data_IF_315861838926
#
_entry.id   IF_315861838926
#
_cell.length_a   1.000
_cell.length_b   1.000
_cell.length_c   1.000
_cell.angle_alpha   90.00
_cell.angle_beta   90.00
_cell.angle_gamma   90.00
#
_symmetry.space_group_name_H-M   'P 1'
#
loop_
_entity.id
_entity.type
_entity.pdbx_description
1 polymer ?
#
# COMPACT_ATOMS: atom_id res chain seq x y z
N UNK A 1 66.43 -29.06 13.98
CA UNK A 1 65.23 -27.45 14.30
C UNK A 1 65.00 -27.32 13.34
N UNK A 2 63.81 -27.34 12.71
CA UNK A 2 62.91 -26.96 11.54
C UNK A 2 61.81 -26.44 12.06
N UNK A 3 62.09 -25.12 11.77
CA UNK A 3 60.69 -24.25 12.24
C UNK A 3 59.94 -23.94 10.80
N UNK A 4 58.52 -24.89 10.87
CA UNK A 4 57.66 -24.86 10.43
C UNK A 4 56.46 -23.59 9.93
N UNK A 5 56.70 -22.84 9.24
CA UNK A 5 55.83 -21.44 8.98
C UNK A 5 54.56 -22.01 8.20
N UNK A 6 53.80 -22.13 9.13
CA UNK A 6 52.10 -21.79 8.83
C UNK A 6 51.84 -20.54 8.21
N UNK A 7 51.43 -20.29 7.09
CA UNK A 7 50.69 -19.20 6.21
C UNK A 7 49.47 -18.71 6.42
N UNK A 8 48.96 -18.77 7.39
CA UNK A 8 47.45 -18.05 7.60
C UNK A 8 47.17 -16.98 6.32
N UNK A 9 45.96 -17.62 5.38
CA UNK A 9 45.44 -16.49 4.41
C UNK A 9 44.30 -16.33 4.94
N UNK A 10 44.37 -15.25 5.68
CA UNK A 10 42.88 -14.64 6.21
C UNK A 10 41.93 -14.02 4.86
N UNK A 11 41.02 -15.19 4.63
CA UNK A 11 39.88 -14.46 3.26
C UNK A 11 38.66 -13.83 4.13
N UNK A 12 38.75 -12.38 3.50
CA UNK A 12 38.49 -11.23 4.19
C UNK A 12 36.76 -11.08 3.38
N UNK A 13 36.08 -12.32 3.36
CA UNK A 13 34.90 -11.77 2.71
C UNK A 13 33.87 -10.74 3.11
N UNK A 14 34.03 -9.16 2.28
CA UNK A 14 33.40 -8.21 2.07
C UNK A 14 32.04 -8.51 2.23
N UNK A 15 31.01 -8.33 2.96
CA UNK A 15 29.59 -8.00 2.94
C UNK A 15 29.30 -6.94 2.12
N UNK A 16 29.06 -7.30 0.84
CA UNK A 16 28.25 -5.94 -0.02
C UNK A 16 26.73 -6.38 0.15
N UNK A 17 26.28 -5.09 1.32
CA UNK A 17 25.12 -5.39 1.77
C UNK A 17 24.37 -4.67 0.09
N UNK A 18 23.90 -5.51 -0.42
CA UNK A 18 22.63 -4.92 -1.60
C UNK A 18 21.83 -3.62 -0.85
N UNK A 19 22.04 -2.65 -1.36
CA UNK A 19 20.61 -1.88 -1.07
C UNK A 19 19.61 -2.39 -1.50
N UNK A 20 18.64 -2.83 -0.63
CA UNK A 20 17.29 -2.92 -1.67
C UNK A 20 17.00 -1.69 -1.95
N UNK A 21 16.24 -1.07 -3.54
CA UNK A 21 15.87 -0.23 -3.72
C UNK A 21 14.30 0.15 -3.27
N UNK A 22 14.63 1.56 -2.78
CA UNK A 22 12.98 1.33 -2.19
C UNK A 22 11.88 1.65 -2.98
N UNK A 23 11.02 0.77 -3.01
CA UNK A 23 9.85 0.66 -3.55
C UNK A 23 9.33 1.78 -4.52
N UNK A 24 9.07 2.54 -5.39
CA UNK A 24 8.55 3.73 -5.94
C UNK A 24 7.19 4.04 -5.67
N UNK A 25 6.21 3.23 -5.57
CA UNK A 25 4.69 3.49 -5.16
C UNK A 25 4.53 4.34 -3.66
N UNK A 26 5.53 4.09 -2.30
CA UNK A 26 5.74 4.41 -1.37
C UNK A 26 6.24 6.63 -1.54
N UNK A 27 6.45 6.32 -2.39
CA UNK A 27 6.65 8.26 -2.98
C UNK A 27 5.55 8.53 -4.04
N UNK A 28 5.87 8.30 -4.81
CA UNK A 28 5.08 8.41 -6.04
C UNK A 28 4.05 7.16 -6.61
N UNK A 29 2.77 7.41 -7.38
CA UNK A 29 1.98 7.13 -7.53
C UNK A 29 2.03 6.46 -9.17
N UNK A 30 2.16 5.00 -9.14
CA UNK A 30 1.86 4.67 -10.66
C UNK A 30 1.46 5.58 -11.95
N UNK A 31 2.46 5.57 -12.79
CA UNK A 31 1.59 6.67 -14.02
C UNK A 31 0.14 6.40 -14.35
N UNK A 32 -0.31 5.07 -14.21
CA UNK A 32 -1.66 4.76 -15.01
C UNK A 32 -2.52 5.07 -13.80
N UNK A 33 -2.05 5.68 -12.71
CA UNK A 33 -3.06 6.02 -11.53
C UNK A 33 -3.29 7.97 -12.03
N UNK A 34 -4.73 8.11 -11.22
CA UNK A 34 -5.18 9.41 -11.40
C UNK A 34 -5.28 9.55 -9.85
N UNK A 35 -5.20 11.04 -9.55
CA UNK A 35 -6.17 11.54 -8.18
C UNK A 35 -7.68 11.59 -8.51
N UNK A 36 -8.28 10.64 -7.16
CA UNK A 36 -9.69 10.22 -6.83
C UNK A 36 -10.54 12.00 -7.28
N UNK A 37 -10.02 13.41 -6.60
CA UNK A 37 -10.20 14.40 -6.37
C UNK A 37 -10.46 14.95 -8.28
N UNK A 38 -9.55 14.42 -9.00
CA UNK A 38 -9.59 14.57 -10.77
C UNK A 38 -11.27 13.72 -11.30
N UNK A 39 -11.22 12.78 -10.97
CA UNK A 39 -12.56 11.83 -11.30
C UNK A 39 -13.78 12.12 -10.73
N UNK A 40 -14.13 12.58 -9.44
CA UNK A 40 -15.04 12.96 -8.68
C UNK A 40 -15.12 14.06 -7.90
N UNK A 41 -16.14 14.42 -7.57
CA UNK A 41 -15.79 15.93 -6.57
C UNK A 41 -15.84 15.92 -5.50
N UNK A 42 -14.43 15.46 -5.34
CA UNK A 42 -13.91 15.84 -3.66
C UNK A 42 -12.68 16.39 -3.50
N UNK A 43 -12.47 16.88 -2.54
CA UNK A 43 -11.20 17.72 -1.86
C UNK A 43 -9.96 16.89 -2.32
N UNK A 44 -8.98 17.44 -2.87
CA UNK A 44 -7.60 16.61 -2.89
C UNK A 44 -7.05 16.05 -1.60
N UNK A 45 -7.11 16.74 -0.79
CA UNK A 45 -6.86 15.94 0.82
C UNK A 45 -7.98 15.90 1.33
N UNK A 46 -8.45 14.56 1.20
CA UNK A 46 -9.84 13.86 2.18
C UNK A 46 -9.77 13.65 3.78
N UNK A 47 -9.89 14.60 4.49
CA UNK A 47 -9.89 14.32 6.10
C UNK A 47 -10.20 12.59 6.24
N UNK A 48 -9.67 11.86 6.77
CA UNK A 48 -9.52 10.90 7.69
C UNK A 48 -9.19 9.33 5.94
N UNK A 49 -8.66 10.00 4.91
CA UNK A 49 -8.49 8.88 3.85
C UNK A 49 -6.99 9.29 3.40
N UNK A 50 -6.76 10.55 3.29
CA UNK A 50 -5.65 11.62 2.66
C UNK A 50 -5.62 11.90 1.34
N UNK A 51 -4.64 11.77 0.34
CA UNK A 51 -4.69 12.09 -1.15
C UNK A 51 -4.60 10.96 -1.97
N UNK A 52 -6.06 10.85 -2.53
CA UNK A 52 -6.37 8.94 -3.19
C UNK A 52 -6.19 9.56 -3.87
N UNK A 53 -5.33 7.68 -4.49
CA UNK A 53 -5.47 7.69 -6.28
C UNK A 53 -5.59 6.47 -6.86
N UNK A 54 -5.83 5.85 -8.02
CA UNK A 54 -6.90 4.85 -8.39
C UNK A 54 -6.50 4.68 -10.30
N UNK A 55 -5.95 3.68 -10.43
CA UNK A 55 -6.31 3.50 -11.62
C UNK A 55 -7.89 3.11 -12.23
N UNK A 56 -8.36 4.21 -13.04
CA UNK A 56 -9.73 4.07 -13.76
C UNK A 56 -9.79 2.81 -13.79
N UNK A 57 -8.76 1.91 -14.47
CA UNK A 57 -9.66 0.57 -15.22
C UNK A 57 -9.89 -0.11 -14.03
N UNK A 58 -9.29 -0.03 -12.95
CA UNK A 58 -9.68 -1.06 -11.69
C UNK A 58 -10.87 -0.72 -11.34
N UNK A 59 -11.96 0.45 -11.25
CA UNK A 59 -13.02 0.93 -10.61
C UNK A 59 -13.98 -0.31 -10.78
N UNK A 60 -14.71 -0.64 -9.87
CA UNK A 60 -14.57 -0.18 -8.36
C UNK A 60 -13.94 -0.51 -7.45
N UNK A 61 -12.85 -1.68 -7.58
CA UNK A 61 -12.61 -2.26 -6.49
C UNK A 61 -11.02 -1.85 -6.13
N UNK A 62 -10.63 -1.20 -7.04
CA UNK A 62 -9.27 -0.61 -6.85
C UNK A 62 -7.65 -1.63 -7.03
N UNK A 63 -6.29 -1.56 -6.46
CA UNK A 63 -6.16 -0.63 -5.02
C UNK A 63 -6.13 0.98 -5.57
N UNK A 64 -6.91 1.34 -4.16
CA UNK A 64 -6.52 3.13 -3.82
C UNK A 64 -5.86 2.67 -3.41
N UNK A 65 -4.56 3.87 -3.40
CA UNK A 65 -3.36 4.42 -2.56
C UNK A 65 -3.52 5.69 -2.52
N UNK A 66 -3.59 5.57 -0.66
CA UNK A 66 -3.72 6.65 0.29
C UNK A 66 -2.55 7.01 0.66
N UNK A 67 -2.26 7.96 0.06
CA UNK A 67 -0.74 9.11 0.46
C UNK A 67 -1.18 10.51 1.61
N UNK A 68 -0.20 10.45 2.48
CA UNK A 68 -0.43 11.41 3.79
C UNK A 68 0.14 13.19 2.47
N UNK A 69 0.10 14.25 3.54
CA UNK A 69 0.26 15.64 3.22
C UNK A 69 1.55 15.36 2.93
N UNK A 70 2.44 14.72 3.31
CA UNK A 70 3.83 14.92 2.75
C UNK A 70 4.19 13.97 1.79
N UNK A 71 3.12 13.50 1.00
CA UNK A 71 3.55 12.30 -0.39
C UNK A 71 4.32 10.98 -0.14
N UNK A 72 4.09 10.66 1.22
CA UNK A 72 4.12 9.29 1.98
C UNK A 72 3.01 7.98 1.98
N UNK A 73 3.22 7.22 1.22
CA UNK A 73 2.06 5.93 1.19
C UNK A 73 1.95 5.49 2.52
N UNK A 74 0.04 5.58 2.85
CA UNK A 74 0.05 4.82 4.52
C UNK A 74 -1.06 3.83 4.60
N UNK A 75 -1.64 3.48 3.24
CA UNK A 75 -1.86 2.38 2.88
C UNK A 75 -2.58 1.92 1.50
N UNK A 76 -2.74 1.03 1.42
CA UNK A 76 -3.51 0.63 0.02
C UNK A 76 -4.87 -0.09 0.92
N UNK A 77 -5.84 0.37 -0.10
CA UNK A 77 -7.49 -0.43 -0.15
C UNK A 77 -7.77 -0.82 -1.07
N UNK A 78 -8.44 -1.86 -0.53
CA UNK A 78 -9.73 -2.86 -1.72
C UNK A 78 -10.72 -2.53 -1.36
N UNK A 79 -11.91 -2.42 -2.38
CA UNK A 79 -13.53 -2.66 -2.77
C UNK A 79 -13.98 -3.36 -2.90
N UNK A 80 -13.77 -4.68 -2.58
CA UNK A 80 -14.54 -5.70 -3.23
C UNK A 80 -16.16 -5.38 -2.79
N UNK A 81 -17.63 -5.44 -3.70
CA UNK A 81 -18.75 -5.73 -3.43
C UNK A 81 -19.19 -6.79 -3.29
N UNK A 82 -20.13 -6.75 -2.15
CA UNK A 82 -21.03 -7.86 -1.32
C UNK A 82 -21.29 -8.59 -2.27
N UNK A 83 -21.73 -8.07 -3.75
CA UNK A 83 -22.27 -9.05 -4.81
C UNK A 83 -21.15 -9.96 -5.63
N UNK A 84 -20.12 -9.44 -5.54
CA UNK A 84 -18.69 -10.30 -5.83
C UNK A 84 -18.32 -11.08 -5.30
N UNK A 85 -18.55 -11.30 -3.86
CA UNK A 85 -18.60 -12.87 -2.74
C UNK A 85 -19.57 -13.32 -3.02
N UNK A 86 -20.83 -12.74 -3.36
CA UNK A 86 -22.02 -13.50 -3.20
C UNK A 86 -21.97 -14.62 -5.14
N UNK A 87 -21.20 -13.44 -5.70
CA UNK A 87 -20.86 -14.56 -6.66
C UNK A 87 -19.96 -15.28 -6.77
N UNK A 88 -19.30 -15.71 -6.05
CA UNK A 88 -18.45 -16.77 -5.30
C UNK A 88 -16.88 -16.54 -6.12
N UNK A 89 -16.55 -15.07 -6.59
CA UNK A 89 -15.58 -14.71 -7.36
C UNK A 89 -14.05 -14.91 -6.30
N UNK A 90 -13.09 -15.81 -7.32
CA UNK A 90 -11.72 -16.19 -7.04
C UNK A 90 -11.11 -14.43 -6.86
N UNK A 91 -10.34 -14.45 -5.49
CA UNK A 91 -9.38 -13.19 -5.45
C UNK A 91 -7.94 -13.54 -5.31
N UNK A 92 -7.13 -14.82 -6.45
CA UNK A 92 -6.28 -14.97 -6.27
C UNK A 92 -4.81 -14.01 -5.77
N UNK A 93 -5.02 -12.86 -6.14
CA UNK A 93 -4.28 -11.73 -6.51
C UNK A 93 -4.51 -10.40 -5.49
N UNK A 94 -5.37 -10.52 -4.92
CA UNK A 94 -5.77 -9.33 -4.15
C UNK A 94 -4.77 -8.91 -3.25
N UNK A 95 -4.15 -7.82 -2.90
CA UNK A 95 -2.79 -7.42 -1.88
C UNK A 95 -1.61 -7.47 -2.39
N UNK A 96 -1.48 -8.36 -3.68
CA UNK A 96 -0.37 -8.23 -4.47
C UNK A 96 0.42 -7.38 -4.40
N UNK A 97 -0.33 -6.14 -4.93
CA UNK A 97 0.48 -4.37 -5.69
C UNK A 97 1.27 -4.21 -4.24
N UNK A 98 1.00 -4.35 -2.74
CA UNK A 98 1.79 -4.65 -1.84
C UNK A 98 3.35 -5.25 -1.59
N UNK A 99 3.40 -5.91 -3.16
CA UNK A 99 4.34 -6.71 -2.71
C UNK A 99 5.66 -6.59 -2.62
N UNK A 100 6.85 -6.78 -1.55
CA UNK A 100 7.77 -6.14 -1.27
C UNK A 100 7.80 -4.63 -0.58
N UNK A 101 6.95 -4.56 -0.33
CA UNK A 101 6.22 -3.54 1.28
C UNK A 101 5.93 -3.86 1.89
N UNK A 102 6.79 -3.68 3.44
CA UNK A 102 6.08 -4.15 4.70
C UNK A 102 4.62 -3.41 4.92
N UNK A 103 3.66 -4.24 4.97
CA UNK A 103 2.59 -4.08 6.08
C UNK A 103 2.49 -3.96 7.71
N UNK A 104 1.77 -3.25 8.44
CA UNK A 104 2.14 -2.78 9.62
C UNK A 104 0.66 -3.92 9.89
N UNK A 105 -0.91 -3.50 9.82
CA UNK A 105 -1.36 -4.46 9.83
C UNK A 105 -2.38 -4.10 8.60
N UNK A 106 -4.25 -5.21 8.61
CA UNK A 106 -5.32 -5.22 7.71
C UNK A 106 -6.39 -4.94 8.21
N UNK A 107 -7.10 -3.83 8.04
CA UNK A 107 -8.36 -3.71 8.54
C UNK A 107 -9.19 -4.46 7.50
N UNK A 108 -10.47 -5.07 7.74
CA UNK A 108 -11.40 -5.25 7.03
C UNK A 108 -13.11 -4.58 7.37
N UNK A 109 -13.13 -3.64 6.78
CA UNK A 109 -14.17 -2.86 7.27
C UNK A 109 -15.84 -2.70 6.81
N UNK A 110 -16.92 -3.32 6.72
CA UNK A 110 -18.14 -3.15 5.88
C UNK A 110 -18.45 -1.41 6.06
N UNK A 111 -18.42 -1.23 4.28
CA UNK A 111 -19.46 0.06 4.19
C UNK A 111 -20.93 -0.08 3.15
N UNK A 112 -21.33 0.54 3.72
CA UNK A 112 -23.37 0.56 3.51
C UNK A 112 -22.98 1.06 2.07
N UNK A 113 -22.45 1.72 1.56
CA UNK A 113 -22.19 2.77 0.51
C UNK A 113 -22.08 3.66 0.30
N UNK A 114 -21.38 4.43 -0.58
CA UNK A 114 -21.09 5.79 -0.66
C UNK A 114 -21.49 6.51 -1.97
N UNK A 115 -20.98 8.28 -1.97
CA UNK A 115 -20.93 8.64 -3.56
C UNK A 115 -19.82 8.25 -4.28
N UNK A 116 -20.14 7.61 -5.33
CA UNK A 116 -18.79 6.50 -5.73
C UNK A 116 -18.72 5.55 -6.40
N UNK A 117 -19.20 4.51 -4.80
CA UNK A 117 -19.39 3.58 -4.65
C UNK A 117 -21.11 3.20 -4.29
N UNK A 118 -21.68 3.00 -4.64
CA UNK A 118 -23.26 3.17 -3.98
C UNK A 118 -23.65 1.75 -3.53
N UNK A 119 -23.08 0.41 -3.72
CA UNK A 119 -23.54 -1.07 -3.68
C UNK A 119 -22.58 -1.55 -1.78
N UNK A 120 -23.10 -1.90 -0.98
CA UNK A 120 -22.85 -2.48 -0.20
C UNK A 120 -20.82 -2.90 -0.28
N UNK A 121 -20.47 -3.09 0.12
CA UNK A 121 -18.61 -2.83 0.28
C UNK A 121 -17.96 -3.50 1.12
N UNK A 122 -16.41 -3.97 1.39
CA UNK A 122 -15.65 -3.98 2.40
C UNK A 122 -14.67 -2.94 1.49
N UNK A 123 -14.19 -2.31 2.57
CA UNK A 123 -12.88 -1.96 2.31
C UNK A 123 -11.84 -2.96 3.16
N UNK A 124 -10.93 -3.21 2.26
CA UNK A 124 -9.97 -4.03 2.74
C UNK A 124 -8.33 -2.72 2.92
N UNK A 125 -8.53 -2.71 3.61
CA UNK A 125 -7.35 -1.80 4.05
C UNK A 125 -5.81 -2.19 4.38
N UNK A 126 -4.91 -1.98 3.56
CA UNK A 126 -3.84 -2.96 4.09
C UNK A 126 -2.41 -1.70 4.61
N UNK A 127 -2.51 -1.69 5.24
CA UNK A 127 -1.51 -0.35 6.14
C UNK A 127 0.31 -0.85 5.99
N UNK A 128 0.34 0.69 6.11
CA UNK A 128 1.89 1.02 6.27
C UNK A 128 2.78 1.18 7.83
N UNK A 129 1.62 1.61 7.95
CA UNK A 129 1.59 2.85 9.52
C UNK A 129 0.98 1.72 10.78
N UNK A 130 1.88 2.48 12.03
CA UNK A 130 1.26 1.50 12.88
C UNK A 130 -0.37 2.75 13.29
N UNK A 131 -0.93 1.56 13.75
CA UNK A 131 -2.47 1.90 14.04
C UNK A 131 -2.61 3.13 14.99
N UNK A 132 -1.85 3.24 15.77
CA UNK A 132 -1.95 4.86 16.41
C UNK A 132 -1.26 5.83 16.04
N UNK A 133 -1.23 5.72 14.39
CA UNK A 133 -0.39 7.19 13.35
C UNK A 133 -1.45 7.04 12.70
N UNK A 134 -2.75 6.37 12.16
CA UNK A 134 -3.70 6.66 11.10
C UNK A 134 -3.84 7.72 11.24
N UNK A 135 -5.16 8.42 12.04
CA UNK A 135 -5.83 9.26 12.32
C UNK A 135 -5.05 11.06 11.63
N UNK A 136 -3.68 10.61 12.86
CA UNK A 136 -2.62 11.74 12.37
C UNK A 136 -1.98 12.19 11.10
N UNK A 137 -2.15 10.96 10.70
CA UNK A 137 -1.56 10.77 8.89
C UNK A 137 -2.31 11.18 8.05
N UNK A 138 -3.55 10.90 8.39
CA UNK A 138 -4.71 11.08 7.48
C UNK A 138 -5.04 12.46 7.33
N UNK A 139 -4.92 13.16 8.35
CA UNK A 139 -5.49 14.63 8.60
C UNK A 139 -6.59 14.73 9.19
N UNK A 140 -7.11 13.71 10.10
CA UNK A 140 -7.65 13.88 11.22
C UNK A 140 -7.37 14.64 12.55
N UNK A 141 -8.49 14.97 12.85
CA UNK A 141 -7.85 16.05 13.88
C UNK A 141 -7.69 15.78 15.12
#
# INVERSE_FOLDING_TARGET
MLKTSAIALALVLGLASAASAANPILKNPPANFKKVSTLVKLPELVPGLGVLYVDPATLPVGPFLSYDKKGKLINITYMPTIKLFEAHKDWKTLGSFGGGITLDHTDILYNAGHPGVAEPHYHIVQWLIPHNQESKRLGEK
#
